data_IF_852653938278
#
_entry.id   IF_852653938278
#
_cell.length_a   1.000
_cell.length_b   1.000
_cell.length_c   1.000
_cell.angle_alpha   90.00
_cell.angle_beta   90.00
_cell.angle_gamma   90.00
#
_symmetry.space_group_name_H-M   'P 1'
#
loop_
_entity.id
_entity.type
_entity.pdbx_description
1 polymer ?
#
# COMPACT_ATOMS: atom_id res chain seq x y z
N UNK A 1 5.11 -24.34 -26.71
CA UNK A 1 3.80 -23.39 -27.15
C UNK A 1 3.89 -23.15 -25.24
N UNK A 2 4.22 -22.10 -24.63
CA UNK A 2 4.31 -21.59 -23.43
C UNK A 2 3.73 -20.33 -23.31
N UNK A 3 2.22 -20.18 -22.48
CA UNK A 3 1.28 -19.65 -22.70
C UNK A 3 1.44 -18.06 -22.24
N UNK A 4 1.02 -17.18 -22.85
CA UNK A 4 0.91 -15.88 -22.06
C UNK A 4 0.26 -15.24 -20.78
N UNK A 5 0.80 -15.16 -19.80
CA UNK A 5 0.74 -15.28 -18.87
C UNK A 5 0.08 -13.66 -18.67
N UNK A 6 -0.96 -12.80 -19.40
CA UNK A 6 -1.70 -11.85 -19.21
C UNK A 6 -2.12 -11.61 -17.90
N UNK A 7 -0.92 -11.13 -16.73
CA UNK A 7 -1.44 -10.62 -15.46
C UNK A 7 -2.70 -9.34 -15.77
N UNK A 8 -3.79 -9.49 -15.23
CA UNK A 8 -4.71 -8.78 -15.40
C UNK A 8 -4.70 -7.40 -14.91
N UNK A 9 -3.81 -6.49 -15.79
CA UNK A 9 -3.63 -4.89 -15.68
C UNK A 9 -5.10 -4.89 -14.48
N UNK A 10 -5.32 -4.27 -13.43
CA UNK A 10 -5.86 -3.58 -12.75
C UNK A 10 -6.11 -2.14 -12.94
N UNK A 11 -7.13 -2.01 -14.29
CA UNK A 11 -7.54 -0.61 -14.44
C UNK A 11 -7.84 0.34 -13.18
N UNK A 12 -7.29 0.79 -12.47
CA UNK A 12 -7.72 1.20 -11.35
C UNK A 12 -6.83 2.56 -11.17
N UNK A 13 -8.10 3.85 -11.24
CA UNK A 13 -7.59 4.82 -11.04
C UNK A 13 -7.75 5.53 -9.81
N UNK A 14 -7.08 6.28 -8.80
CA UNK A 14 -7.46 6.50 -7.49
C UNK A 14 -7.82 8.27 -8.17
N UNK A 15 -9.00 8.42 -7.36
CA UNK A 15 -9.73 9.88 -7.21
C UNK A 15 -9.89 10.53 -5.94
N UNK A 16 -9.43 11.70 -6.03
CA UNK A 16 -9.17 12.74 -5.30
C UNK A 16 -10.89 12.66 -4.05
N UNK A 17 -10.81 12.79 -2.96
CA UNK A 17 -11.73 12.84 -2.02
C UNK A 17 -12.60 11.45 -1.50
N UNK A 18 -11.49 10.40 -2.61
CA UNK A 18 -12.06 8.93 -2.35
C UNK A 18 -11.46 8.09 -1.08
N UNK A 19 -11.97 7.27 -0.88
CA UNK A 19 -11.21 6.33 0.43
C UNK A 19 -10.79 5.27 -0.13
N UNK A 20 -9.97 4.52 0.01
CA UNK A 20 -9.30 3.23 0.04
C UNK A 20 -8.72 2.19 1.36
N UNK A 21 -9.37 0.95 0.94
CA UNK A 21 -7.76 0.06 2.08
C UNK A 21 -7.46 -0.76 1.13
N UNK A 22 -6.28 0.32 1.61
CA UNK A 22 -4.95 -0.61 1.54
C UNK A 22 -4.39 -1.64 2.16
N UNK A 23 -3.96 -3.10 1.65
CA UNK A 23 -3.36 -4.14 2.30
C UNK A 23 -2.74 -5.04 1.64
N UNK A 24 -1.48 -5.57 2.37
CA UNK A 24 -0.38 -6.51 1.50
C UNK A 24 -0.05 -7.75 2.98
N UNK A 25 -0.31 -9.01 2.10
CA UNK A 25 0.46 -10.27 3.12
C UNK A 25 1.27 -10.55 2.70
N UNK A 26 2.27 -11.21 3.83
CA UNK A 26 3.19 -11.98 3.15
C UNK A 26 3.24 -13.71 2.34
N UNK A 27 3.91 -13.55 1.85
CA UNK A 27 3.51 -15.11 0.63
C UNK A 27 3.80 -16.12 2.07
N UNK A 28 2.74 -17.30 1.38
CA UNK A 28 2.57 -18.25 2.42
C UNK A 28 2.08 -18.24 3.98
N UNK A 29 1.70 -16.59 4.11
CA UNK A 29 1.69 -15.81 5.88
C UNK A 29 3.25 -15.96 6.17
N UNK A 30 4.09 -16.02 5.54
CA UNK A 30 5.42 -15.18 6.50
C UNK A 30 5.04 -13.86 6.87
N UNK A 31 6.13 -13.98 7.89
CA UNK A 31 6.35 -12.56 8.31
C UNK A 31 7.14 -11.84 7.48
N UNK A 32 6.52 -9.76 7.68
CA UNK A 32 7.12 -9.00 6.72
C UNK A 32 7.86 -8.02 7.55
N UNK A 33 7.94 -8.10 9.16
CA UNK A 33 8.01 -7.44 10.21
C UNK A 33 8.80 -8.84 11.11
N UNK A 34 10.03 -8.38 11.29
CA UNK A 34 10.65 -9.20 11.94
C UNK A 34 11.29 -8.73 12.89
N UNK A 35 11.64 -7.35 13.02
CA UNK A 35 12.16 -6.71 14.42
C UNK A 35 11.32 -5.31 14.84
N UNK A 36 11.55 -4.50 15.77
CA UNK A 36 10.93 -3.50 16.31
C UNK A 36 11.03 -2.29 14.99
N UNK A 37 12.81 -2.37 14.61
CA UNK A 37 12.94 -1.58 13.49
C UNK A 37 12.33 -1.65 11.87
N UNK A 38 11.64 -3.10 11.92
CA UNK A 38 10.98 -3.16 10.38
C UNK A 38 9.70 -2.58 10.42
N UNK A 39 8.88 -2.39 12.16
CA UNK A 39 7.63 -0.90 11.96
C UNK A 39 8.00 0.17 11.71
N UNK A 40 8.74 0.54 12.41
CA UNK A 40 9.39 1.69 12.17
C UNK A 40 9.89 2.78 11.26
N UNK A 41 10.65 1.75 10.44
CA UNK A 41 10.91 1.89 9.12
C UNK A 41 9.62 2.18 8.25
N UNK A 42 9.05 1.00 8.33
CA UNK A 42 7.19 1.06 7.63
C UNK A 42 6.72 2.35 7.91
N UNK A 43 6.38 2.57 9.27
CA UNK A 43 5.92 3.50 9.62
C UNK A 43 6.50 5.64 9.16
N UNK A 44 7.98 5.31 9.04
CA UNK A 44 8.60 6.18 8.63
C UNK A 44 8.47 6.70 6.74
N UNK A 45 8.64 5.06 5.81
CA UNK A 45 7.72 4.79 4.52
C UNK A 45 6.46 5.85 4.74
N UNK A 46 5.77 5.19 5.27
CA UNK A 46 4.17 5.92 4.98
C UNK A 46 4.20 7.20 4.71
N UNK A 47 4.97 7.86 6.20
CA UNK A 47 5.55 9.48 6.30
C UNK A 47 6.08 10.45 4.44
N UNK A 48 6.81 9.96 4.28
CA UNK A 48 7.58 10.10 2.98
C UNK A 48 6.59 9.64 1.80
N UNK A 49 5.66 8.92 1.52
CA UNK A 49 5.38 8.61 0.50
C UNK A 49 3.67 8.97 1.02
N UNK A 50 3.13 9.49 1.96
CA UNK A 50 2.12 10.28 2.11
C UNK A 50 1.57 11.41 1.44
N UNK A 51 2.89 12.62 1.69
CA UNK A 51 3.23 13.37 0.81
C UNK A 51 3.87 13.33 -0.75
N UNK A 52 4.39 12.48 -1.24
CA UNK A 52 4.57 11.98 -2.45
C UNK A 52 3.53 11.74 -3.02
N UNK A 53 2.41 11.00 -2.72
CA UNK A 53 1.12 10.04 -3.32
C UNK A 53 -0.01 11.78 -3.17
N UNK A 54 -0.25 12.62 -2.25
CA UNK A 54 -0.74 13.45 -2.02
C UNK A 54 -2.27 12.25 -1.19
N UNK A 55 -1.82 11.76 -0.05
CA UNK A 55 -2.63 10.91 0.84
C UNK A 55 -2.48 11.61 1.50
N UNK A 56 -3.64 10.82 2.61
CA UNK A 56 -3.74 11.22 3.86
C UNK A 56 -3.81 9.50 4.04
N UNK A 57 -3.47 8.99 5.87
CA UNK A 57 -3.65 7.88 6.56
C UNK A 57 -4.28 8.55 7.73
N UNK A 58 -5.72 7.57 7.54
CA UNK A 58 -6.45 7.73 8.49
C UNK A 58 -6.41 6.55 9.79
N UNK A 59 -6.16 5.39 9.53
CA UNK A 59 -6.06 4.45 10.27
C UNK A 59 -4.63 3.69 9.66
N UNK A 60 -4.48 2.58 10.04
CA UNK A 60 -3.39 1.72 10.03
C UNK A 60 -3.65 0.42 11.19
N UNK A 61 -3.07 -1.09 10.52
CA UNK A 61 -2.70 -1.96 11.46
C UNK A 61 -1.89 -2.49 11.01
N UNK A 62 -0.65 -2.93 11.96
CA UNK A 62 0.87 -3.64 11.41
C UNK A 62 0.62 -4.57 12.54
N UNK A 63 0.70 -5.66 11.50
CA UNK A 63 0.87 -7.29 12.24
C UNK A 63 2.20 -7.87 11.51
N UNK A 64 2.91 -8.82 12.11
CA UNK A 64 3.80 -9.03 11.76
C UNK A 64 3.97 -10.28 9.92
N UNK A 65 2.62 -10.57 9.70
CA UNK A 65 2.37 -11.07 8.82
C UNK A 65 1.79 -10.54 7.73
N UNK A 66 0.97 -9.39 7.94
CA UNK A 66 0.26 -8.75 6.93
C UNK A 66 0.09 -7.23 7.64
N UNK A 67 -0.52 -6.49 6.73
CA UNK A 67 -1.02 -4.69 7.34
C UNK A 67 -2.30 -4.27 5.96
N UNK A 68 -2.69 -3.24 7.26
CA UNK A 68 -3.57 -2.88 6.31
C UNK A 68 -3.60 -1.01 6.71
N UNK A 69 -4.02 -0.57 5.50
CA UNK A 69 -4.12 1.11 5.84
C UNK A 69 -5.48 1.54 5.12
N UNK A 70 -6.11 2.39 5.85
CA UNK A 70 -7.14 3.47 5.10
C UNK A 70 -6.20 4.51 5.05
N UNK A 71 -6.58 4.91 3.40
CA UNK A 71 -6.37 6.45 3.33
C UNK A 71 -7.27 6.88 2.74
N UNK A 72 -6.98 8.20 2.13
CA UNK A 72 -7.49 9.38 1.75
C UNK A 72 -6.79 9.83 0.53
N UNK A 73 -7.64 10.22 -0.62
CA UNK A 73 -6.62 10.50 -1.53
C UNK A 73 -7.04 12.08 -1.39
N UNK A 74 -5.61 13.05 -1.32
CA UNK A 74 -6.14 14.32 -1.12
C UNK A 74 -5.84 15.45 -2.56
N UNK A 75 -5.13 14.89 -3.04
CA UNK A 75 -5.06 15.25 -4.67
C UNK A 75 -4.92 14.46 -5.51
N UNK A 76 -4.78 14.92 -7.35
CA UNK A 76 -4.26 14.05 -7.74
C UNK A 76 -3.36 12.87 -7.77
N UNK A 77 -3.90 11.51 -7.94
CA UNK A 77 -3.40 10.33 -7.69
C UNK A 77 -2.33 10.52 -9.41
N UNK A 78 -0.64 10.10 -9.05
CA UNK A 78 0.08 10.50 -10.10
C UNK A 78 -0.71 9.32 -10.83
N UNK A 79 -0.21 9.13 -11.91
CA UNK A 79 -0.64 8.01 -12.81
C UNK A 79 0.39 7.09 -13.27
N UNK A 80 1.40 7.69 -12.42
CA UNK A 80 3.21 7.01 -13.01
C UNK A 80 3.52 5.80 -12.19
N UNK A 81 3.03 4.48 -12.90
CA UNK A 81 3.95 3.81 -13.23
C UNK A 81 3.38 2.62 -14.39
#
# INVERSE_FOLDING_TARGET
MHNNTHLPKRNFKFKRGEFYHINNRGLSKKKIFYTKEDYEWFINQISIYKKKYNIDVICYCLMPNHFHLIIKQTGEADGSK
#
